data_IF_940658135588
#
_entry.id   IF_940658135588
#
_cell.length_a   1.000
_cell.length_b   1.000
_cell.length_c   1.000
_cell.angle_alpha   90.00
_cell.angle_beta   90.00
_cell.angle_gamma   90.00
#
_symmetry.space_group_name_H-M   'P 1'
#
loop_
_entity.id
_entity.type
_entity.pdbx_description
1 polymer ?
#
# COMPACT_ATOMS: atom_id res chain seq x y z
N UNK A 1 7.63 2.05 -15.83
CA UNK A 1 7.14 1.85 -15.25
C UNK A 1 7.88 2.83 -13.97
N UNK A 2 7.41 3.99 -13.37
CA UNK A 2 8.09 4.32 -12.22
C UNK A 2 7.90 3.80 -11.12
N UNK A 3 9.04 3.71 -9.64
CA UNK A 3 9.49 2.79 -8.79
C UNK A 3 7.98 2.81 -8.02
N UNK A 4 7.52 4.07 -7.82
CA UNK A 4 5.89 3.92 -7.34
C UNK A 4 5.23 3.39 -7.70
N UNK A 5 5.07 2.89 -8.52
CA UNK A 5 4.11 1.87 -9.75
C UNK A 5 3.97 0.86 -9.41
N UNK A 6 5.62 0.06 -9.65
CA UNK A 6 6.07 -0.90 -9.21
C UNK A 6 5.67 -1.74 -8.15
N UNK A 7 6.16 -0.65 -6.88
CA UNK A 7 5.88 -0.91 -5.21
C UNK A 7 4.15 -1.05 -5.09
N UNK A 8 3.28 -0.22 -5.96
CA UNK A 8 1.99 -0.33 -6.21
C UNK A 8 1.40 -1.69 -6.48
N UNK A 9 1.70 -2.29 -7.54
CA UNK A 9 1.38 -3.17 -8.05
C UNK A 9 1.92 -4.58 -6.99
N UNK A 10 3.07 -4.16 -6.79
CA UNK A 10 3.44 -5.72 -5.68
C UNK A 10 2.41 -5.38 -4.37
N UNK A 11 2.34 -4.33 -3.95
CA UNK A 11 1.44 -4.23 -3.08
C UNK A 11 -0.21 -4.62 -3.07
N UNK A 12 -0.37 -4.33 -4.26
CA UNK A 12 -1.81 -5.27 -4.65
C UNK A 12 -1.70 -6.81 -4.77
N UNK A 13 -1.06 -7.62 -5.54
CA UNK A 13 -0.57 -8.61 -5.44
C UNK A 13 -0.58 -9.58 -4.14
N UNK A 14 0.43 -8.86 -3.09
CA UNK A 14 0.44 -9.28 -2.07
C UNK A 14 -1.41 -9.07 -1.03
N UNK A 15 -1.82 -7.97 -1.86
CA UNK A 15 -3.01 -8.13 -1.01
C UNK A 15 -4.03 -9.02 -1.35
N UNK A 16 -3.73 -9.36 -2.30
CA UNK A 16 -4.50 -10.52 -3.35
C UNK A 16 -4.50 -11.75 -2.93
N UNK A 17 -2.70 -12.13 -2.47
CA UNK A 17 -2.77 -13.30 -1.72
C UNK A 17 -3.08 -13.41 -0.62
N UNK A 18 -3.07 -12.29 0.38
CA UNK A 18 -3.57 -12.12 1.84
C UNK A 18 -5.07 -12.57 1.94
N UNK A 19 -5.98 -11.86 1.12
CA UNK A 19 -7.14 -12.22 0.60
C UNK A 19 -7.55 -13.89 0.44
N UNK A 20 -6.80 -14.27 -0.58
CA UNK A 20 -6.89 -15.95 -0.84
C UNK A 20 -7.05 -16.57 0.17
N UNK A 21 -5.64 -16.58 0.76
CA UNK A 21 -5.20 -17.31 2.08
C UNK A 21 -6.02 -17.43 3.21
N UNK A 22 -6.81 -16.62 3.43
CA UNK A 22 -7.67 -16.29 4.79
C UNK A 22 -8.32 -17.28 5.19
N UNK A 23 -8.42 -17.73 6.53
CA UNK A 23 -8.79 -18.98 7.25
C UNK A 23 -7.57 -20.10 6.83
N UNK A 24 -6.49 -19.97 5.94
CA UNK A 24 -5.57 -21.29 5.99
C UNK A 24 -4.41 -20.66 6.75
N UNK A 25 -3.30 -21.80 7.03
CA UNK A 25 -2.64 -21.13 7.54
C UNK A 25 -1.31 -20.61 6.76
N UNK A 26 -1.41 -20.15 5.69
CA UNK A 26 -0.56 -19.71 4.91
C UNK A 26 -0.99 -17.91 5.54
N UNK A 27 -2.39 -17.52 5.80
CA UNK A 27 -2.85 -16.49 5.62
C UNK A 27 -1.65 -15.11 6.74
N UNK A 28 -1.40 -15.77 7.68
CA UNK A 28 -0.65 -14.88 8.83
C UNK A 28 1.06 -14.23 7.63
N UNK A 29 1.32 -15.36 6.80
CA UNK A 29 2.36 -14.42 5.92
C UNK A 29 2.04 -13.59 5.23
N UNK A 30 1.18 -14.24 4.14
CA UNK A 30 0.70 -13.59 3.22
C UNK A 30 -0.03 -12.18 3.11
N UNK A 31 -0.17 -11.65 4.91
CA UNK A 31 -0.84 -10.98 5.42
C UNK A 31 0.79 -9.87 5.83
N UNK A 32 1.21 -10.29 6.23
CA UNK A 32 2.39 -9.84 7.12
C UNK A 32 3.40 -9.27 5.32
N UNK A 33 3.00 -10.24 4.81
CA UNK A 33 3.69 -9.97 3.08
C UNK A 33 2.67 -8.53 2.50
N UNK A 34 1.49 -8.63 2.41
CA UNK A 34 0.76 -7.25 2.39
C UNK A 34 1.05 -5.93 3.10
N UNK A 35 1.37 -6.41 4.81
CA UNK A 35 1.41 -5.08 5.23
C UNK A 35 2.56 -4.29 5.01
N UNK A 36 3.57 -5.06 4.60
CA UNK A 36 5.22 -4.60 4.24
C UNK A 36 5.04 -4.01 2.96
N UNK A 37 4.59 -4.69 2.03
CA UNK A 37 4.48 -3.84 0.56
C UNK A 37 3.48 -3.02 0.47
N UNK A 38 2.44 -2.64 0.92
CA UNK A 38 1.44 -1.34 1.07
C UNK A 38 2.00 -0.31 2.06
N UNK A 39 3.05 -0.73 2.86
CA UNK A 39 4.06 0.14 3.37
C UNK A 39 5.32 0.63 2.81
N UNK A 40 5.80 0.10 2.11
CA UNK A 40 6.72 0.10 1.30
C UNK A 40 6.45 1.21 0.43
N UNK A 41 5.20 1.04 -0.29
CA UNK A 41 4.93 1.97 -1.51
C UNK A 41 4.35 3.20 -0.47
N UNK A 42 3.40 3.20 0.36
CA UNK A 42 3.47 4.43 1.00
C UNK A 42 4.44 5.35 1.36
N UNK A 43 5.63 4.63 2.15
CA UNK A 43 6.42 5.11 2.58
C UNK A 43 7.66 6.12 1.22
N UNK A 44 7.64 5.37 0.46
CA UNK A 44 7.94 5.77 -0.82
C UNK A 44 7.08 7.08 -1.51
N UNK A 45 5.86 6.91 -1.75
CA UNK A 45 4.59 8.14 -1.68
C UNK A 45 5.18 9.46 -1.18
N UNK A 46 5.12 9.43 0.09
CA UNK A 46 5.61 10.33 0.72
C UNK A 46 6.78 11.16 0.92
N UNK A 47 7.94 10.01 1.00
CA UNK A 47 9.22 10.31 0.74
C UNK A 47 9.29 11.45 -0.95
N UNK A 48 8.44 10.20 -1.85
CA UNK A 48 8.34 11.35 -3.23
C UNK A 48 7.76 12.99 -3.30
N UNK A 49 6.30 13.44 -2.05
CA UNK A 49 6.23 14.17 -1.61
C UNK A 49 6.76 15.24 -0.43
N UNK A 50 7.32 14.50 -0.47
CA UNK A 50 8.52 15.74 0.89
C UNK A 50 9.91 15.67 0.09
N UNK A 51 9.70 15.72 -0.89
CA UNK A 51 11.15 16.10 -2.20
C UNK A 51 10.24 17.38 -3.12
N UNK A 52 8.99 17.31 -2.85
CA UNK A 52 8.85 18.23 -4.38
C UNK A 52 8.89 19.75 -3.72
N UNK A 53 9.11 20.40 -4.46
CA UNK A 53 9.58 22.07 -4.17
C UNK A 53 8.66 22.92 -3.37
N UNK A 54 7.33 22.93 -4.18
CA UNK A 54 6.20 23.65 -3.77
C UNK A 54 5.08 22.81 -3.12
N UNK A 55 4.22 23.75 -2.45
CA UNK A 55 2.74 22.99 -1.90
C UNK A 55 1.84 23.26 -2.96
N UNK A 56 2.13 23.93 -4.21
CA UNK A 56 0.98 23.21 -5.05
C UNK A 56 1.22 22.08 -5.86
N UNK A 57 2.54 21.69 -6.21
CA UNK A 57 3.13 20.45 -6.16
C UNK A 57 2.84 18.94 -5.63
N UNK A 58 2.58 19.77 -4.49
CA UNK A 58 2.49 18.43 -3.37
C UNK A 58 1.33 18.22 -3.27
N UNK A 59 -0.01 19.56 -3.28
CA UNK A 59 -1.62 19.50 -3.04
C UNK A 59 -1.75 18.44 -4.50
N UNK A 60 -1.27 18.85 -5.85
CA UNK A 60 -1.42 18.77 -7.01
C UNK A 60 -1.29 16.92 -6.90
N UNK A 61 -0.36 16.29 -6.28
CA UNK A 61 -0.15 14.93 -6.37
C UNK A 61 -0.56 14.72 -5.30
N UNK A 62 -0.97 14.69 -4.19
CA UNK A 62 -2.14 14.54 -3.36
C UNK A 62 -3.46 14.45 -3.72
N UNK A 63 -3.90 15.08 -4.65
CA UNK A 63 -5.41 15.33 -4.87
C UNK A 63 -5.41 14.40 -6.35
N UNK A 64 -4.36 13.55 -7.24
CA UNK A 64 -4.36 12.52 -8.25
C UNK A 64 -4.23 11.70 -7.82
N UNK A 65 -3.18 10.98 -6.90
CA UNK A 65 -2.71 9.67 -7.10
C UNK A 65 -3.07 9.68 -5.15
N UNK A 66 -3.22 10.43 -3.97
CA UNK A 66 -3.90 9.90 -2.74
C UNK A 66 -4.50 9.50 -2.48
N UNK A 67 -5.40 9.69 -3.28
CA UNK A 67 -6.63 8.77 -3.01
C UNK A 67 -6.27 6.69 -3.19
N UNK A 68 -5.63 6.69 -4.50
CA UNK A 68 -5.21 6.10 -4.90
C UNK A 68 -4.48 4.61 -3.29
N UNK A 69 -3.69 5.62 -2.59
CA UNK A 69 -2.93 5.36 -1.54
C UNK A 69 -3.33 4.97 -0.64
N UNK A 70 -4.51 5.58 -0.01
CA UNK A 70 -5.88 5.92 0.68
C UNK A 70 -6.26 4.39 0.65
N UNK A 71 -6.87 4.29 -0.81
CA UNK A 71 -7.72 2.63 -1.00
C UNK A 71 -6.57 2.07 -0.55
N UNK A 72 -5.34 1.68 -1.26
CA UNK A 72 -4.90 0.62 -0.86
C UNK A 72 -4.48 0.50 0.66
N UNK A 73 -4.28 1.02 1.28
CA UNK A 73 -4.45 1.45 2.79
C UNK A 73 -5.27 0.97 3.54
N UNK A 74 -6.39 1.23 2.97
CA UNK A 74 -8.01 1.00 3.34
C UNK A 74 -8.27 -0.66 3.16
N UNK A 75 -8.04 -1.28 2.12
CA UNK A 75 -8.24 -2.57 1.69
C UNK A 75 -7.03 -3.49 2.42
N UNK A 76 -5.94 -3.00 2.76
CA UNK A 76 -5.04 -3.62 3.74
C UNK A 76 -5.80 -3.65 5.58
N UNK A 77 -6.04 -2.47 5.74
CA UNK A 77 -6.72 -2.47 7.22
C UNK A 77 -7.97 -3.35 7.15
N UNK A 78 -8.84 -3.45 5.88
CA UNK A 78 -9.73 -4.46 6.11
C UNK A 78 -9.75 -5.88 6.31
N UNK A 79 -8.36 -6.45 5.94
CA UNK A 79 -8.04 -7.64 6.38
C UNK A 79 -8.01 -8.05 7.90
N UNK A 80 -8.90 -9.03 7.83
CA UNK A 80 -9.07 -10.02 9.02
C UNK A 80 -7.82 -9.71 9.81
N UNK A 81 -7.21 -9.08 11.36
CA UNK A 81 -6.34 -9.18 12.25
C UNK A 81 -6.43 -11.06 12.54
N UNK A 82 -5.27 -11.53 12.46
CA UNK A 82 -4.58 -12.78 13.64
C UNK A 82 -5.24 -12.43 15.03
N UNK A 83 -6.08 -12.58 15.80
CA UNK A 83 -6.59 -12.90 17.38
C UNK A 83 -5.36 -14.22 17.37
N UNK A 84 -4.72 -13.76 17.79
CA UNK A 84 -3.41 -14.57 18.97
C UNK A 84 -4.10 -15.40 19.78
#
# INVERSE_FOLDING_TARGET
MNHIEELFSVAKDELEYAEESQGTTYYHEDRTGAEKAVSEVLNAYNAFIDKLPSDEMREEVKTKVGMKMKELKMSFDALPEESH
#
